data_IF_920795431494
#
_entry.id   IF_920795431494
#
_cell.length_a   1.000
_cell.length_b   1.000
_cell.length_c   1.000
_cell.angle_alpha   90.00
_cell.angle_beta   90.00
_cell.angle_gamma   90.00
#
_symmetry.space_group_name_H-M   'P 1'
#
loop_
_entity.id
_entity.type
_entity.pdbx_description
1 polymer ?
#
# COMPACT_ATOMS: atom_id res chain seq x y z
N UNK A 1 2.77 14.38 31.61
CA UNK A 1 2.41 13.15 30.57
C UNK A 1 3.18 13.00 29.80
N UNK A 2 3.84 11.42 30.07
CA UNK A 2 4.39 11.17 29.05
C UNK A 2 3.68 11.00 27.65
N UNK A 3 3.69 11.66 26.81
CA UNK A 3 3.11 11.22 25.22
C UNK A 3 3.15 9.80 25.25
N UNK A 4 2.72 8.75 25.33
CA UNK A 4 2.34 7.50 25.08
C UNK A 4 3.13 7.59 23.51
N UNK A 5 4.23 7.31 23.16
CA UNK A 5 5.03 7.07 21.94
C UNK A 5 4.64 5.60 21.38
N UNK A 6 3.91 5.88 19.77
CA UNK A 6 3.71 4.82 19.34
C UNK A 6 5.19 4.57 18.68
N UNK A 7 5.64 3.34 19.02
CA UNK A 7 7.26 2.83 18.63
C UNK A 7 6.94 2.34 17.23
N UNK A 8 6.27 2.84 16.27
CA UNK A 8 6.23 2.30 14.76
C UNK A 8 7.77 2.29 14.23
N UNK A 9 8.37 1.32 13.26
CA UNK A 9 9.19 0.66 12.46
C UNK A 9 8.98 -0.02 11.61
N UNK A 10 9.83 0.00 10.75
CA UNK A 10 9.54 -1.45 9.15
C UNK A 10 10.16 -2.21 10.52
N UNK A 11 9.58 -3.23 10.06
CA UNK A 11 9.34 -4.90 10.06
C UNK A 11 10.02 -5.27 9.00
N UNK A 12 10.34 -5.54 8.12
CA UNK A 12 11.17 -6.39 7.22
C UNK A 12 10.03 -7.34 6.42
N UNK A 13 8.92 -6.70 6.98
CA UNK A 13 7.52 -7.64 6.07
C UNK A 13 7.27 -6.35 4.73
N UNK A 14 7.36 -7.20 3.99
CA UNK A 14 7.52 -6.64 2.62
C UNK A 14 5.66 -5.65 2.56
N UNK A 15 4.63 -6.38 2.54
CA UNK A 15 3.26 -5.76 2.91
C UNK A 15 3.32 -5.12 4.07
N UNK A 16 3.59 -5.35 5.06
CA UNK A 16 3.62 -4.40 6.66
C UNK A 16 4.74 -3.22 6.12
N UNK A 17 5.93 -3.00 5.54
CA UNK A 17 6.72 -1.61 5.51
C UNK A 17 5.86 -0.88 4.42
N UNK A 18 5.79 -1.54 2.76
CA UNK A 18 5.17 -1.12 2.12
C UNK A 18 3.35 -0.19 3.04
N UNK A 19 2.86 -0.42 3.57
CA UNK A 19 1.59 0.13 4.47
C UNK A 19 2.33 1.46 5.40
N UNK A 20 2.97 0.85 6.02
CA UNK A 20 4.04 1.68 6.54
C UNK A 20 4.74 2.69 6.31
N UNK A 21 5.09 2.88 4.90
CA UNK A 21 5.58 3.63 4.00
C UNK A 21 3.99 4.77 3.66
N UNK A 22 2.78 4.09 3.16
CA UNK A 22 2.14 4.74 2.96
C UNK A 22 0.98 5.67 3.87
N UNK A 23 0.88 4.67 5.66
CA UNK A 23 0.63 5.38 6.79
C UNK A 23 1.43 6.96 6.83
N UNK A 24 3.16 6.83 6.96
CA UNK A 24 3.61 8.12 6.61
C UNK A 24 3.33 8.82 6.08
N UNK A 25 3.35 8.62 4.42
CA UNK A 25 2.87 9.71 3.87
C UNK A 25 1.44 9.98 3.96
N UNK A 26 0.62 9.19 4.89
CA UNK A 26 -0.48 10.03 4.92
C UNK A 26 -0.58 11.12 5.89
N UNK A 27 0.36 10.45 7.09
CA UNK A 27 0.61 11.78 8.01
C UNK A 27 1.69 12.79 7.97
N UNK A 28 1.79 13.08 6.62
CA UNK A 28 2.77 14.05 5.89
C UNK A 28 3.91 13.91 6.47
N UNK A 29 4.80 13.41 7.03
CA UNK A 29 5.93 12.61 7.52
C UNK A 29 7.09 11.85 6.61
N UNK A 30 8.18 12.13 6.57
CA UNK A 30 9.43 11.62 6.32
C UNK A 30 10.06 10.14 7.02
N UNK A 31 9.68 10.09 8.52
CA UNK A 31 9.97 8.73 8.72
C UNK A 31 9.19 8.35 9.46
N UNK A 32 8.72 7.28 9.34
CA UNK A 32 7.79 6.16 10.20
C UNK A 32 8.15 5.89 11.93
N UNK A 33 9.30 6.26 12.19
CA UNK A 33 9.24 6.81 13.84
C UNK A 33 8.88 8.24 14.37
N UNK A 34 8.35 8.84 13.84
CA UNK A 34 8.07 9.91 14.13
C UNK A 34 6.39 10.54 13.95
N UNK A 35 5.49 9.35 13.73
CA UNK A 35 4.40 8.63 13.68
C UNK A 35 3.92 8.85 15.33
N UNK A 36 3.38 10.20 16.25
CA UNK A 36 2.77 10.04 16.87
C UNK A 36 1.05 9.48 17.19
N UNK A 37 0.32 9.91 18.36
CA UNK A 37 -1.08 9.00 18.43
C UNK A 37 -1.97 10.61 17.31
N UNK A 38 -1.70 11.54 17.26
CA UNK A 38 -2.33 12.60 16.66
C UNK A 38 -2.04 12.41 15.28
N UNK A 39 -1.13 11.92 14.56
CA UNK A 39 -0.67 11.20 13.31
C UNK A 39 -1.33 10.48 12.79
N UNK A 40 -1.21 9.50 13.89
CA UNK A 40 -1.68 8.27 13.45
C UNK A 40 -3.59 8.35 13.22
N UNK A 41 -4.02 9.42 13.78
CA UNK A 41 -5.39 9.83 13.81
C UNK A 41 -5.89 10.56 12.57
N UNK A 42 -5.17 11.51 12.56
CA UNK A 42 -4.91 12.63 11.62
C UNK A 42 -5.06 11.16 10.10
N UNK A 43 -4.05 10.60 10.03
CA UNK A 43 -3.81 9.73 8.91
C UNK A 43 -4.86 8.51 8.24
N UNK A 44 -5.46 8.18 10.16
CA UNK A 44 -7.04 7.31 9.97
C UNK A 44 -7.79 7.72 9.34
N UNK A 45 -8.36 9.24 9.78
CA UNK A 45 -9.49 10.05 9.04
C UNK A 45 -9.12 10.27 7.78
N UNK A 46 -8.03 10.67 6.88
CA UNK A 46 -7.76 10.73 5.67
C UNK A 46 -7.80 9.39 4.72
N UNK A 47 -7.37 8.50 5.49
CA UNK A 47 -8.33 6.95 4.44
C UNK A 47 -9.44 6.61 4.57
N UNK A 48 -10.29 7.05 5.72
CA UNK A 48 -11.71 7.20 5.89
C UNK A 48 -11.94 7.53 4.95
N UNK A 49 -11.51 8.98 4.39
CA UNK A 49 -12.48 9.98 3.22
C UNK A 49 -12.04 9.57 2.47
N UNK A 50 -11.03 8.81 1.60
CA UNK A 50 -11.01 8.11 0.58
C UNK A 50 -11.41 6.83 0.40
N UNK A 51 -11.59 5.67 1.08
CA UNK A 51 -11.60 4.12 0.92
C UNK A 51 -13.47 4.53 1.21
N UNK A 52 -13.86 5.55 1.96
CA UNK A 52 -15.29 5.42 2.44
C UNK A 52 -16.34 6.75 1.53
N UNK A 53 -15.44 7.29 0.27
CA UNK A 53 -15.95 7.82 -0.17
C UNK A 53 -17.00 7.46 -1.32
N UNK A 54 -17.94 8.16 -2.13
CA UNK A 54 -18.76 7.72 -2.92
C UNK A 54 -18.28 7.55 -4.21
N UNK A 55 -17.33 7.59 -4.58
CA UNK A 55 -16.71 7.22 -5.90
C UNK A 55 -15.93 5.56 -5.24
N UNK A 56 -15.49 5.81 -3.91
CA UNK A 56 -15.11 3.67 -3.50
C UNK A 56 -15.82 3.30 -3.43
N UNK A 57 -17.02 3.65 -3.20
CA UNK A 57 -18.09 2.94 -3.00
C UNK A 57 -19.23 2.74 -4.12
N UNK A 58 -18.59 3.20 -5.15
CA UNK A 58 -19.49 2.98 -6.33
C UNK A 58 -20.65 3.74 -6.40
N UNK A 59 -20.79 4.80 -5.73
CA UNK A 59 -21.81 5.86 -6.05
C UNK A 59 -21.89 7.07 -6.68
N UNK A 60 -22.59 6.84 -7.59
CA UNK A 60 -22.23 8.00 -8.65
C UNK A 60 -21.33 7.90 -9.73
N UNK A 61 -20.85 6.34 -9.38
CA UNK A 61 -19.54 6.35 -11.03
C UNK A 61 -19.97 4.82 -11.28
N UNK A 62 -19.20 4.66 -12.36
CA UNK A 62 -19.64 3.19 -13.37
C UNK A 62 -19.30 1.77 -12.54
N UNK A 63 -18.16 2.21 -11.51
CA UNK A 63 -17.77 1.07 -10.65
C UNK A 63 -17.42 1.14 -9.61
N UNK A 64 -17.36 0.48 -8.59
CA UNK A 64 -16.66 0.53 -7.18
C UNK A 64 -15.39 -0.06 -7.03
N UNK A 65 -14.29 0.80 -6.52
CA UNK A 65 -13.40 0.25 -6.39
C UNK A 65 -13.65 -0.70 -5.06
N UNK A 66 -13.91 -0.46 -4.26
CA UNK A 66 -14.00 -1.39 -2.98
C UNK A 66 -14.29 -2.84 -3.59
N UNK A 67 -15.12 -2.71 -4.68
CA UNK A 67 -15.93 -4.36 -4.91
C UNK A 67 -15.09 -4.99 -5.83
N UNK A 68 -14.33 -3.91 -6.68
CA UNK A 68 -13.52 -4.20 -7.96
C UNK A 68 -11.95 -4.19 -7.40
N UNK A 69 -11.46 -3.68 -7.46
CA UNK A 69 -9.97 -3.41 -6.85
C UNK A 69 -9.08 -3.78 -5.65
N UNK A 70 -10.11 -2.93 -4.67
CA UNK A 70 -9.87 -3.45 -3.89
C UNK A 70 -9.62 -5.06 -3.25
N UNK A 71 -10.53 -5.59 -3.79
CA UNK A 71 -11.02 -7.23 -3.33
C UNK A 71 -9.67 -8.04 -3.83
N UNK A 72 -9.24 -7.55 -4.66
CA UNK A 72 -7.82 -8.19 -4.89
C UNK A 72 -6.26 -7.73 -3.95
N UNK A 73 -6.54 -7.00 -2.98
CA UNK A 73 -5.70 -6.85 -1.86
C UNK A 73 -6.82 -7.60 -0.54
N UNK A 74 -7.74 -7.29 -0.43
CA UNK A 74 -8.58 -7.70 0.88
C UNK A 74 -9.79 -8.34 0.54
N UNK A 75 -9.69 -9.74 0.19
CA UNK A 75 -10.59 -10.22 -0.81
C UNK A 75 -11.95 -10.31 0.44
N UNK A 76 -13.19 -10.56 0.26
CA UNK A 76 -14.16 -10.28 1.72
C UNK A 76 -13.82 -9.45 2.81
N UNK A 77 -13.26 -8.38 2.75
CA UNK A 77 -12.60 -7.77 3.62
C UNK A 77 -14.69 -6.95 3.92
N UNK A 78 -14.71 -6.12 5.46
CA UNK A 78 -15.83 -5.55 5.52
C UNK A 78 -16.10 -4.67 4.64
N UNK A 79 -15.52 -3.88 3.97
CA UNK A 79 -15.80 -3.10 2.81
C UNK A 79 -16.51 -3.89 0.99
N UNK A 80 -15.86 -5.07 1.14
CA UNK A 80 -16.20 -6.01 -0.23
C UNK A 80 -17.10 -7.52 -0.02
N UNK A 81 -17.48 -7.34 1.35
CA UNK A 81 -17.68 -8.43 1.18
C UNK A 81 -19.39 -8.82 1.00
N UNK A 82 -19.37 -10.04 -0.09
CA UNK A 82 -20.65 -10.14 -0.61
C UNK A 82 -22.13 -9.90 -0.23
N UNK A 83 -22.04 -10.18 1.18
CA UNK A 83 -23.26 -10.51 2.25
C UNK A 83 -23.94 -8.97 2.19
N UNK A 84 -23.03 -8.03 2.32
CA UNK A 84 -23.15 -7.00 2.89
C UNK A 84 -23.26 -5.67 1.35
N UNK A 85 -25.06 -6.13 1.12
CA UNK A 85 -25.51 -5.42 0.11
C UNK A 85 -25.66 -4.07 -0.28
N UNK A 86 -25.61 -3.39 1.21
CA UNK A 86 -25.86 -2.21 1.69
C UNK A 86 -24.64 -0.95 1.46
N UNK A 87 -24.02 -0.57 0.68
CA UNK A 87 -22.61 0.39 1.07
C UNK A 87 -23.01 1.44 2.07
N UNK A 88 -23.91 1.77 2.85
CA UNK A 88 -24.00 1.94 3.90
C UNK A 88 -23.65 1.43 5.45
N UNK A 89 -23.89 0.27 5.41
CA UNK A 89 -24.07 -0.72 6.51
C UNK A 89 -22.02 -1.09 5.98
N UNK A 90 -21.92 -1.22 5.04
CA UNK A 90 -20.49 -1.78 5.00
C UNK A 90 -19.57 -0.44 5.43
N UNK A 91 -19.85 0.92 4.56
CA UNK A 91 -19.18 1.85 5.51
C UNK A 91 -19.09 2.34 7.22
N UNK A 92 -20.24 1.35 7.43
CA UNK A 92 -20.80 2.01 8.95
C UNK A 92 -19.59 1.02 9.74
N UNK A 93 -19.67 -0.70 9.45
CA UNK A 93 -19.06 -1.66 9.70
C UNK A 93 -17.31 -1.27 9.58
N UNK A 94 -16.73 -0.40 8.56
CA UNK A 94 -15.08 -0.25 8.66
C UNK A 94 -15.02 1.07 9.18
N UNK A 95 -15.41 1.54 9.13
CA UNK A 95 -15.39 2.77 10.26
C UNK A 95 -15.48 2.27 11.88
N UNK A 96 -16.18 1.72 12.43
CA UNK A 96 -16.09 0.63 13.26
C UNK A 96 -15.09 0.17 13.79
N UNK A 97 -14.51 -0.90 12.42
CA UNK A 97 -13.40 -1.46 12.72
C UNK A 97 -11.91 -0.59 12.66
N UNK A 98 -11.73 0.48 11.92
CA UNK A 98 -11.18 1.33 11.81
C UNK A 98 -11.00 2.20 13.45
N UNK A 99 -11.73 2.23 14.04
CA UNK A 99 -11.95 3.29 15.09
C UNK A 99 -11.71 2.43 16.45
N UNK A 100 -12.03 1.03 15.79
CA UNK A 100 -11.51 0.28 17.44
C UNK A 100 -10.34 -0.34 17.12
N UNK A 101 -9.35 -0.40 16.07
CA UNK A 101 -7.99 -0.56 15.74
C UNK A 101 -7.62 0.79 16.87
N UNK A 102 -7.71 1.99 16.50
CA UNK A 102 -7.08 3.27 16.35
C UNK A 102 -7.52 3.02 18.18
N UNK A 103 -8.44 3.00 18.81
CA UNK A 103 -8.91 2.91 20.01
C UNK A 103 -7.44 1.68 20.77
N UNK A 104 -7.12 0.58 19.92
CA UNK A 104 -6.51 -0.09 21.04
C UNK A 104 -5.07 -0.32 20.43
N UNK A 105 -4.39 0.55 19.45
CA UNK A 105 -2.98 1.10 19.04
C UNK A 105 -2.07 1.20 20.22
N UNK A 106 -2.72 1.75 21.13
CA UNK A 106 -2.26 2.36 22.13
C UNK A 106 -2.25 1.13 23.34
N UNK A 107 -2.65 0.66 23.55
CA UNK A 107 -2.91 -0.69 24.91
C UNK A 107 -1.35 -1.52 24.41
N UNK A 108 -0.84 -1.66 26.08
CA UNK A 108 -0.19 -2.88 26.05
C UNK A 108 -0.53 -4.10 26.66
N UNK A 109 -0.04 -5.43 26.63
CA UNK A 109 -0.12 -6.34 27.32
C UNK A 109 1.07 -7.48 26.90
N UNK A 110 0.96 -8.79 27.48
CA UNK A 110 1.88 -9.72 27.67
C UNK A 110 2.08 -10.15 26.22
N UNK A 111 1.55 -10.56 25.15
CA UNK A 111 1.54 -11.02 23.91
C UNK A 111 2.98 -10.43 22.45
N UNK A 112 3.56 -10.97 22.25
CA UNK A 112 4.59 -10.13 21.15
C UNK A 112 4.06 -10.20 19.97
N UNK A 113 3.58 -9.21 19.27
CA UNK A 113 3.20 -9.08 17.92
C UNK A 113 4.09 -9.97 16.66
N UNK A 114 3.48 -10.90 16.10
CA UNK A 114 4.90 -11.55 14.93
C UNK A 114 5.31 -10.82 13.97
N UNK A 115 4.86 -9.82 13.89
CA UNK A 115 5.06 -8.84 12.57
C UNK A 115 6.05 -7.68 13.44
N UNK A 116 5.91 -6.95 14.44
CA UNK A 116 6.28 -6.12 14.84
C UNK A 116 6.99 -6.18 16.03
N UNK A 117 7.28 -7.11 16.74
CA UNK A 117 7.65 -7.22 18.23
C UNK A 117 6.67 -6.64 19.60
N UNK A 118 6.49 -6.00 19.16
CA UNK A 118 5.64 -5.21 19.79
C UNK A 118 4.49 -5.56 20.74
N UNK A 119 4.46 -5.31 22.03
CA UNK A 119 3.49 -6.14 23.27
C UNK A 119 2.27 -5.50 23.20
N UNK A 120 0.72 -6.73 23.03
CA UNK A 120 -0.02 -6.09 22.75
C UNK A 120 -0.99 -7.32 23.73
N UNK A 121 -2.34 -7.21 24.23
CA UNK A 121 -3.24 -7.88 24.69
C UNK A 121 -3.25 -9.50 24.40
N UNK A 122 -3.99 -10.38 24.71
CA UNK A 122 -4.23 -11.84 23.55
C UNK A 122 -5.84 -11.79 23.58
N UNK A 123 -6.33 -12.31 21.96
CA UNK A 123 -7.81 -11.95 21.76
C UNK A 123 -8.01 -10.76 20.88
N UNK A 124 -7.25 -9.80 21.31
CA UNK A 124 -7.88 -8.82 20.73
C UNK A 124 -7.89 -8.77 19.24
N UNK A 125 -6.89 -9.42 18.36
CA UNK A 125 -7.03 -9.08 16.69
C UNK A 125 -6.69 -10.30 15.91
N UNK A 126 -7.31 -11.36 15.68
CA UNK A 126 -6.95 -12.31 14.97
C UNK A 126 -7.55 -11.20 13.32
N UNK A 127 -6.82 -11.88 12.21
CA UNK A 127 -6.55 -11.29 11.04
C UNK A 127 -6.30 -12.70 10.16
N UNK A 128 -6.99 -12.34 8.72
CA UNK A 128 -7.11 -13.21 7.55
C UNK A 128 -6.88 -12.27 6.42
N UNK A 129 -7.09 -13.43 5.66
CA UNK A 129 -6.86 -12.32 4.12
C UNK A 129 -7.88 -11.32 3.68
N UNK A 130 -8.54 -11.17 4.53
CA UNK A 130 -9.52 -10.21 4.59
C UNK A 130 -9.44 -9.08 5.09
N UNK A 131 -8.19 -8.88 5.65
CA UNK A 131 -7.67 -7.56 6.33
C UNK A 131 -5.97 -8.08 5.70
N UNK A 132 -5.07 -9.06 5.78
CA UNK A 132 -3.77 -9.34 5.94
C UNK A 132 -3.36 -9.93 4.05
N UNK A 133 -3.27 -9.37 3.69
CA UNK A 133 -2.91 -10.01 2.03
C UNK A 133 -1.98 -11.28 1.96
N UNK A 134 -2.37 -12.17 1.35
CA UNK A 134 -2.10 -13.10 1.05
C UNK A 134 -1.41 -14.10 2.59
N UNK A 135 -2.21 -13.90 3.48
CA UNK A 135 -2.43 -14.89 4.41
C UNK A 135 -3.07 -15.65 4.67
N UNK A 136 -2.89 -17.11 4.02
CA UNK A 136 -3.78 -18.08 3.68
C UNK A 136 -3.71 -19.05 5.02
N UNK A 137 -4.62 -19.94 5.14
CA UNK A 137 -4.59 -21.22 5.82
C UNK A 137 -5.57 -22.44 5.28
N UNK A 138 -5.48 -23.33 5.51
CA UNK A 138 -6.37 -24.41 5.49
C UNK A 138 -7.71 -24.38 6.54
N UNK A 139 -8.51 -24.82 5.33
CA UNK A 139 -9.75 -24.95 6.01
C UNK A 139 -10.25 -24.17 7.03
N UNK A 140 -10.03 -22.64 7.56
CA UNK A 140 -10.10 -21.39 8.66
C UNK A 140 -8.91 -21.26 9.72
N UNK A 141 -7.63 -22.75 9.17
CA UNK A 141 -6.86 -22.91 10.14
C UNK A 141 -5.49 -22.25 9.91
N UNK A 142 -5.06 -21.45 10.49
CA UNK A 142 -3.46 -20.96 10.12
C UNK A 142 -2.48 -21.65 11.29
N UNK A 143 -1.30 -21.05 10.98
CA UNK A 143 -0.31 -21.51 12.20
C UNK A 143 -0.85 -21.74 13.58
N UNK A 144 -0.57 -23.22 13.84
CA UNK A 144 -1.39 -23.32 15.52
C UNK A 144 -2.23 -23.69 15.61
N UNK A 145 -3.39 -23.64 14.00
CA UNK A 145 -4.26 -24.83 14.11
C UNK A 145 -5.34 -23.27 14.48
N UNK A 146 -5.29 -21.68 14.30
CA UNK A 146 -5.58 -20.80 15.18
C UNK A 146 -6.60 -20.72 13.85
N UNK A 147 -7.61 -19.77 14.06
CA UNK A 147 -8.65 -18.74 13.77
C UNK A 147 -8.21 -17.57 12.72
N UNK A 148 -6.89 -17.34 12.20
CA UNK A 148 -6.39 -16.24 12.10
C UNK A 148 -5.20 -15.81 12.87
N UNK A 149 -4.39 -15.43 12.30
CA UNK A 149 -2.99 -14.51 12.62
C UNK A 149 -3.35 -13.47 13.52
N UNK A 150 -2.77 -13.64 15.07
CA UNK A 150 -2.82 -13.30 15.84
C UNK A 150 -2.05 -11.75 16.05
N UNK A 151 -2.39 -10.59 15.74
CA UNK A 151 -1.30 -9.43 15.62
C UNK A 151 -1.69 -7.99 16.27
N UNK A 152 -0.74 -6.85 16.53
CA UNK A 152 -0.94 -6.12 17.41
C UNK A 152 -2.40 -5.19 16.70
N UNK A 153 -2.87 -4.42 17.21
CA UNK A 153 -3.78 -3.44 16.66
C UNK A 153 -3.72 -2.53 15.98
N UNK A 154 -2.20 -2.21 16.14
CA UNK A 154 -1.27 -1.14 15.72
C UNK A 154 -0.85 -1.77 13.95
N UNK A 155 -0.54 -3.08 14.02
CA UNK A 155 -0.43 -3.91 12.71
C UNK A 155 -1.31 -3.60 11.82
N UNK A 156 -2.79 -4.29 12.43
CA UNK A 156 -3.74 -4.64 12.11
C UNK A 156 -4.52 -3.11 11.48
N UNK A 157 -4.36 -1.87 11.84
CA UNK A 157 -4.65 -0.32 11.41
C UNK A 157 -3.36 0.10 10.29
N UNK A 158 -1.92 -0.11 10.37
CA UNK A 158 -1.22 -0.04 9.47
C UNK A 158 -1.58 -0.61 8.34
N UNK A 159 -1.42 -2.18 8.08
CA UNK A 159 -1.61 -2.27 7.27
C UNK A 159 -3.15 -1.94 6.11
N UNK A 160 -3.84 -1.37 6.76
CA UNK A 160 -5.44 -0.70 6.00
C UNK A 160 -4.75 0.37 5.03
N UNK A 161 -3.78 1.07 5.26
CA UNK A 161 -2.82 1.69 4.37
C UNK A 161 -2.16 1.16 3.32
N UNK A 162 -2.07 -0.14 2.85
CA UNK A 162 -1.37 -1.12 2.13
C UNK A 162 -2.01 -0.53 0.67
N UNK A 163 -2.96 -0.40 0.69
CA UNK A 163 -3.86 -0.02 -0.76
C UNK A 163 -2.85 1.09 -1.55
N UNK A 164 -2.09 2.01 -0.72
CA UNK A 164 -1.93 3.18 -1.24
C UNK A 164 -0.48 3.38 -1.42
N UNK A 165 0.10 1.86 -1.76
CA UNK A 165 1.27 1.81 -1.38
C UNK A 165 1.44 1.08 -2.93
N UNK A 166 -0.03 0.45 -3.57
CA UNK A 166 -0.16 -0.25 -4.56
C UNK A 166 -0.26 -0.07 -5.64
N UNK A 167 -0.04 -0.57 -6.57
CA UNK A 167 -0.30 0.23 -8.42
C UNK A 167 -0.51 -0.95 -9.02
N UNK A 168 -1.05 -0.87 -10.27
CA UNK A 168 -1.29 -1.85 -11.55
C UNK A 168 -0.29 -1.98 -12.22
N UNK A 169 -0.16 -3.41 -12.68
CA UNK A 169 0.81 -4.03 -13.54
C UNK A 169 0.04 -4.43 -14.68
N UNK A 170 0.47 -3.83 -15.99
CA UNK A 170 0.39 -4.10 -17.15
C UNK A 170 -1.07 -4.64 -16.88
N UNK A 171 -1.59 -4.75 -18.47
CA UNK A 171 -2.57 -5.75 -19.00
C UNK A 171 -3.26 -6.66 -18.22
N UNK A 172 -2.59 -7.55 -17.81
CA UNK A 172 -3.36 -9.03 -16.53
C UNK A 172 -4.06 -8.47 -15.76
N UNK A 173 -4.04 -7.14 -15.32
CA UNK A 173 -4.80 -6.62 -14.12
C UNK A 173 -3.98 -6.38 -12.78
N UNK A 174 -2.31 -7.51 -12.75
CA UNK A 174 -2.14 -7.52 -11.60
C UNK A 174 -1.51 -6.41 -10.73
N UNK A 175 -1.59 -6.67 -9.28
CA UNK A 175 -0.76 -5.18 -8.54
C UNK A 175 0.26 -5.62 -8.10
N UNK A 176 0.86 -4.18 -7.79
CA UNK A 176 2.70 -4.48 -7.48
C UNK A 176 2.94 -3.18 -6.33
N UNK A 177 4.02 -3.68 -5.77
CA UNK A 177 4.59 -2.22 -4.84
C UNK A 177 5.77 -2.89 -4.85
N UNK A 178 6.59 -1.93 -4.24
CA UNK A 178 8.14 -1.87 -3.65
C UNK A 178 8.40 -2.25 -2.50
N UNK A 179 9.17 -2.95 -2.14
CA UNK A 179 9.76 -2.60 -0.81
C UNK A 179 11.23 -2.54 -0.94
N UNK A 180 11.46 -2.28 0.37
CA UNK A 180 13.15 -0.91 -0.18
C UNK A 180 13.53 -0.24 1.29
N UNK A 181 15.10 -0.81 1.99
CA UNK A 181 15.16 -0.07 2.78
C UNK A 181 15.03 1.49 2.74
N UNK A 182 15.40 2.01 1.40
CA UNK A 182 15.39 3.70 1.13
C UNK A 182 13.82 3.90 1.50
N UNK A 183 13.32 4.60 3.00
CA UNK A 183 11.85 4.48 3.65
C UNK A 183 11.46 5.94 2.52
N UNK A 184 12.35 7.06 2.35
CA UNK A 184 11.96 7.84 1.55
C UNK A 184 10.99 7.80 0.19
N UNK A 185 11.89 6.93 -0.79
CA UNK A 185 12.06 6.16 -1.33
C UNK A 185 10.34 5.73 -1.88
N UNK A 186 10.12 4.68 -0.82
CA UNK A 186 8.84 4.15 -0.64
C UNK A 186 7.29 5.15 -0.22
N UNK A 187 7.86 5.77 0.53
CA UNK A 187 6.82 7.12 1.50
C UNK A 187 6.93 7.82 -0.19
N UNK A 188 7.34 8.43 -0.94
CA UNK A 188 7.65 8.92 -2.17
C UNK A 188 6.74 8.49 -3.18
N UNK A 189 6.81 7.38 -3.39
CA UNK A 189 6.10 6.22 -4.60
C UNK A 189 4.59 6.56 -3.67
N UNK A 190 4.13 5.89 -2.44
CA UNK A 190 3.04 6.00 -2.14
C UNK A 190 2.23 7.33 -1.99
N UNK A 191 2.73 8.25 -1.34
CA UNK A 191 2.37 9.82 -1.71
C UNK A 191 2.21 10.13 -3.47
N UNK A 192 2.80 10.15 -4.05
CA UNK A 192 2.50 10.23 -5.40
C UNK A 192 1.86 9.41 -5.90
N UNK A 193 1.71 8.81 -6.18
CA UNK A 193 1.09 7.32 -6.91
C UNK A 193 0.03 6.45 -6.63
N UNK A 194 -0.21 6.66 -5.08
CA UNK A 194 -0.98 6.55 -3.94
C UNK A 194 -2.02 7.34 -3.83
N UNK A 195 -1.73 8.55 -2.80
CA UNK A 195 -2.57 9.55 -1.97
C UNK A 195 -2.59 10.49 -2.70
N UNK A 196 -2.18 11.15 -3.46
CA UNK A 196 -2.27 12.22 -4.58
C UNK A 196 -3.23 11.96 -5.83
N UNK A 197 -2.87 10.50 -5.87
CA UNK A 197 -3.59 9.93 -7.35
C UNK A 197 -5.24 9.64 -6.60
N UNK A 198 -5.60 9.29 -5.58
CA UNK A 198 -6.71 8.46 -5.52
C UNK A 198 -7.51 10.11 -4.88
N UNK A 199 -6.77 10.49 -4.05
CA UNK A 199 -7.33 11.91 -4.16
C UNK A 199 -7.62 12.99 -5.29
N UNK A 200 -7.13 12.59 -6.11
CA UNK A 200 -7.51 13.50 -7.49
C UNK A 200 -8.78 12.81 -7.97
N UNK A 201 -8.62 11.43 -7.36
CA UNK A 201 -9.92 10.55 -8.49
C UNK A 201 -11.05 11.29 -7.95
N UNK A 202 -11.57 11.04 -6.16
CA UNK A 202 -12.35 11.55 -5.46
C UNK A 202 -12.95 12.88 -5.58
N UNK A 203 -12.03 13.59 -5.85
CA UNK A 203 -12.05 15.28 -5.63
C UNK A 203 -12.61 15.56 -7.47
N UNK A 204 -12.56 14.60 -8.72
CA UNK A 204 -12.86 15.39 -9.49
C UNK A 204 -14.06 14.19 -10.11
N UNK A 205 -14.64 13.14 -8.66
CA UNK A 205 -15.97 12.22 -8.75
C UNK A 205 -15.73 10.80 -10.07
N UNK A 206 -14.56 10.66 -9.74
CA UNK A 206 -14.02 9.37 -11.00
C UNK A 206 -14.25 8.54 -9.98
N UNK A 207 -14.22 7.68 -11.17
CA UNK A 207 -13.99 5.86 -10.99
C UNK A 207 -12.78 5.54 -10.46
N UNK A 208 -12.68 5.12 -8.99
CA UNK A 208 -10.98 5.02 -7.94
C UNK A 208 -10.67 3.84 -8.76
N UNK A 209 -9.62 3.33 -9.25
CA UNK A 209 -8.41 2.67 -9.26
C UNK A 209 -6.94 2.49 -9.39
N UNK A 210 -6.34 1.50 -9.18
CA UNK A 210 -4.91 2.17 -9.22
C UNK A 210 -4.19 2.48 -10.39
N UNK A 211 -3.22 3.59 -9.23
CA UNK A 211 -2.27 4.12 -10.91
C UNK A 211 -1.64 2.78 -11.75
N UNK A 212 -1.12 2.88 -13.10
CA UNK A 212 -0.47 2.44 -13.60
C UNK A 212 -1.15 1.57 -14.46
N UNK A 213 -2.08 2.11 -15.76
CA UNK A 213 -2.57 1.91 -17.14
C UNK A 213 -0.99 1.66 -17.85
N UNK A 214 -0.28 0.63 -17.87
CA UNK A 214 0.95 0.37 -18.57
C UNK A 214 1.07 -0.44 -19.93
N UNK A 215 1.39 0.30 -21.38
CA UNK A 215 1.50 -0.59 -21.77
C UNK A 215 3.06 -0.66 -22.16
N UNK A 216 3.31 -1.81 -21.31
CA UNK A 216 4.89 -1.97 -20.96
C UNK A 216 4.89 -3.66 -21.43
N UNK A 217 6.41 -3.94 -21.70
CA UNK A 217 6.73 -5.23 -21.84
C UNK A 217 6.93 -6.26 -20.71
N UNK A 218 5.65 -6.55 -20.17
CA UNK A 218 5.27 -7.44 -19.25
C UNK A 218 5.85 -6.62 -17.74
N UNK A 219 5.94 -7.14 -16.37
CA UNK A 219 5.98 -6.65 -15.11
C UNK A 219 7.66 -6.56 -14.74
N UNK A 220 8.17 -6.50 -15.52
CA UNK A 220 9.97 -6.18 -15.32
C UNK A 220 9.60 -4.53 -16.10
N UNK A 221 8.86 -4.30 -17.53
CA UNK A 221 8.65 -2.47 -18.12
C UNK A 221 8.22 -1.71 -16.92
N UNK A 222 6.80 -2.89 -16.62
CA UNK A 222 5.85 -1.36 -15.59
C UNK A 222 7.03 -1.42 -14.31
N UNK A 223 7.34 -2.37 -14.03
CA UNK A 223 8.43 -1.37 -12.79
C UNK A 223 9.04 -0.38 -13.21
N UNK A 224 9.71 -0.38 -14.43
CA UNK A 224 10.91 0.40 -14.97
C UNK A 224 10.38 1.84 -15.10
N UNK A 225 8.97 1.52 -15.68
CA UNK A 225 8.32 2.71 -16.36
C UNK A 225 7.71 3.81 -14.92
N UNK A 226 7.48 2.71 -13.93
CA UNK A 226 7.46 3.59 -12.15
C UNK A 226 8.54 4.52 -12.03
N UNK A 227 9.65 4.17 -12.44
CA UNK A 227 11.15 4.34 -11.85
C UNK A 227 11.01 5.94 -12.79
N UNK A 228 10.78 5.75 -14.04
CA UNK A 228 10.52 6.86 -15.22
C UNK A 228 9.69 7.64 -14.98
N UNK A 229 8.70 7.33 -14.56
CA UNK A 229 7.41 8.74 -14.15
C UNK A 229 7.85 9.05 -12.87
N UNK A 230 7.71 8.83 -11.87
CA UNK A 230 8.77 9.07 -10.25
C UNK A 230 9.78 10.09 -10.77
N UNK A 231 11.08 9.84 -11.29
CA UNK A 231 11.92 10.86 -11.56
C UNK A 231 11.57 11.62 -12.40
N UNK A 232 10.72 12.09 -13.47
CA UNK A 232 10.02 12.83 -14.13
C UNK A 232 9.16 13.59 -13.08
N UNK A 233 8.51 13.14 -12.37
CA UNK A 233 7.62 14.12 -11.35
C UNK A 233 8.30 14.96 -10.46
N UNK A 234 9.20 13.84 -10.17
CA UNK A 234 9.87 14.42 -8.37
C UNK A 234 10.62 15.76 -8.63
N UNK A 235 10.82 16.61 -7.59
CA UNK A 235 11.82 17.68 -8.15
C UNK A 235 13.12 17.65 -7.83
N UNK A 236 14.07 18.07 -8.21
CA UNK A 236 15.24 17.92 -8.66
C UNK A 236 16.17 17.45 -7.31
N UNK A 237 15.95 18.04 -6.22
CA UNK A 237 16.30 18.22 -4.94
C UNK A 237 16.26 16.95 -4.38
N UNK A 238 14.85 16.14 -4.82
CA UNK A 238 14.43 15.18 -4.31
C UNK A 238 15.09 13.37 -5.09
N UNK A 239 16.11 14.17 -5.75
CA UNK A 239 16.37 13.02 -6.62
C UNK A 239 17.13 11.84 -6.13
N UNK A 240 18.30 12.47 -4.96
CA UNK A 240 19.16 11.91 -4.18
C UNK A 240 18.90 10.45 -3.90
N UNK A 241 16.97 10.19 -4.01
CA UNK A 241 16.53 9.17 -3.45
C UNK A 241 16.90 7.62 -4.26
N UNK A 242 17.13 8.05 -5.46
CA UNK A 242 17.61 7.08 -6.66
C UNK A 242 18.97 6.35 -6.52
N UNK A 243 20.22 7.44 -6.08
CA UNK A 243 21.31 7.33 -5.75
C UNK A 243 21.73 6.60 -4.52
N UNK A 244 20.84 5.83 -4.26
CA UNK A 244 21.27 4.81 -2.89
C UNK A 244 21.05 3.48 -2.71
N UNK A 245 22.34 2.90 -2.55
CA UNK A 245 22.72 1.45 -2.89
C UNK A 245 22.02 0.28 -2.28
N UNK A 246 20.63 0.71 -1.45
CA UNK A 246 19.82 -0.32 -0.89
C UNK A 246 19.16 -0.64 -1.78
N UNK A 247 19.17 -2.72 -1.66
CA UNK A 247 18.23 -3.12 -2.65
C UNK A 247 17.07 -2.99 -3.01
N UNK A 248 16.38 -3.03 -3.96
CA UNK A 248 14.29 -2.97 -4.27
C UNK A 248 14.21 -3.88 -4.56
N UNK A 249 12.71 -4.42 -4.22
CA UNK A 249 12.32 -5.30 -4.50
C UNK A 249 10.84 -5.11 -5.07
N UNK A 250 10.20 -5.54 -6.29
CA UNK A 250 8.98 -5.36 -6.41
C UNK A 250 8.62 -6.58 -6.32
N UNK A 251 7.44 -6.24 -5.70
CA UNK A 251 6.41 -7.64 -5.49
C UNK A 251 5.45 -7.29 -6.70
N UNK A 252 4.88 -8.24 -7.33
CA UNK A 252 4.12 -8.59 -8.55
C UNK A 252 3.06 -9.54 -7.96
N UNK A 253 1.71 -9.19 -7.47
CA UNK A 253 0.85 -9.91 -6.37
C UNK A 253 -0.26 -9.74 -6.84
N UNK A 254 -1.20 -10.61 -7.25
CA UNK A 254 -3.24 -11.07 -6.54
C UNK A 254 -3.68 -11.66 -5.24
N UNK A 255 -4.34 -11.23 -4.45
CA UNK A 255 -4.97 -12.03 -3.86
C UNK A 255 -6.63 -12.14 -3.49
N UNK A 256 -6.73 -12.74 -4.91
CA UNK A 256 -8.50 -12.72 -5.66
C UNK A 256 -9.15 -13.75 -4.88
N UNK A 257 -8.76 -14.39 -3.48
CA UNK A 257 -9.16 -16.07 -3.37
C UNK A 257 -9.00 -16.97 -4.26
N UNK A 258 -8.81 -16.70 -5.61
CA UNK A 258 -8.77 -18.17 -6.37
C UNK A 258 -7.56 -18.41 -6.23
N UNK A 259 -6.43 -17.73 -7.36
CA UNK A 259 -5.09 -17.83 -7.05
C UNK A 259 -4.33 -17.44 -6.28
N UNK A 260 -3.74 -17.33 -5.45
CA UNK A 260 -2.61 -16.58 -4.52
C UNK A 260 -1.24 -16.35 -5.14
N UNK A 261 -0.77 -15.28 -5.90
CA UNK A 261 0.35 -15.29 -6.59
C UNK A 261 1.25 -14.10 -6.18
N UNK A 262 2.61 -14.35 -6.17
CA UNK A 262 3.70 -13.32 -5.60
C UNK A 262 5.04 -13.58 -6.24
N UNK A 263 5.61 -12.59 -6.94
CA UNK A 263 6.94 -13.08 -7.56
C UNK A 263 7.53 -11.40 -7.31
N UNK A 264 8.35 -11.80 -6.62
CA UNK A 264 9.69 -10.71 -6.41
C UNK A 264 10.76 -10.68 -7.78
N UNK A 265 10.77 -9.68 -8.10
CA UNK A 265 11.60 -8.78 -8.77
C UNK A 265 12.55 -8.09 -8.84
N UNK A 266 13.69 -8.40 -8.36
CA UNK A 266 14.70 -7.72 -8.01
C UNK A 266 15.07 -6.86 -9.22
N UNK A 267 14.74 -5.14 -8.60
CA UNK A 267 15.19 -4.26 -9.40
C UNK A 267 17.13 -3.69 -8.92
N UNK A 268 17.73 -4.50 -9.99
CA UNK A 268 19.36 -3.83 -9.88
C UNK A 268 19.21 -2.33 -9.71
N UNK A 269 20.35 -2.19 -9.13
CA UNK A 269 20.57 -1.09 -8.32
C UNK A 269 21.50 0.31 -9.34
N UNK A 270 21.87 -0.49 -10.59
CA UNK A 270 22.81 -0.02 -11.58
C UNK A 270 21.24 0.75 -12.30
N UNK A 271 20.12 0.07 -12.81
CA UNK A 271 19.39 0.52 -13.52
C UNK A 271 18.63 1.97 -12.71
N UNK A 272 18.69 2.34 -11.40
CA UNK A 272 18.38 3.13 -10.66
C UNK A 272 19.27 4.16 -10.64
N UNK A 273 20.54 4.25 -10.62
CA UNK A 273 21.35 4.57 -10.46
C UNK A 273 21.43 5.52 -12.42
N UNK A 274 21.47 4.66 -13.20
CA UNK A 274 21.39 4.86 -14.89
C UNK A 274 20.06 6.04 -15.16
N UNK A 275 18.85 5.79 -14.82
CA UNK A 275 17.96 6.69 -14.52
C UNK A 275 18.06 7.78 -13.52
N UNK A 276 18.64 8.17 -12.99
CA UNK A 276 19.23 9.09 -11.98
C UNK A 276 19.86 10.12 -12.76
N UNK A 277 21.74 9.46 -13.43
CA UNK A 277 22.21 9.99 -13.82
C UNK A 277 21.88 10.59 -15.37
N UNK A 278 21.37 9.74 -16.04
CA UNK A 278 20.31 9.98 -17.41
C UNK A 278 19.67 10.92 -17.18
N UNK A 279 18.65 11.12 -16.41
CA UNK A 279 17.82 12.48 -16.11
C UNK A 279 18.98 13.57 -15.89
N UNK A 280 20.31 13.25 -15.23
CA UNK A 280 20.45 14.76 -14.94
C UNK A 280 21.35 15.09 -16.15
N UNK A 281 21.90 14.02 -17.03
CA UNK A 281 22.75 14.55 -18.30
C UNK A 281 21.64 15.16 -19.46
N UNK A 282 20.68 14.18 -19.47
CA UNK A 282 19.96 14.53 -20.29
C UNK A 282 18.23 14.11 -20.51
N UNK A 283 16.95 15.17 -19.84
CA UNK A 283 15.72 14.85 -20.32
C UNK A 283 15.49 14.36 -21.50
N UNK A 284 15.77 15.03 -22.46
CA UNK A 284 15.62 14.32 -23.86
C UNK A 284 16.02 12.65 -24.23
N UNK A 285 16.82 12.58 -23.50
CA UNK A 285 17.72 11.15 -23.80
C UNK A 285 16.56 10.34 -22.69
N UNK A 286 16.11 10.32 -21.38
CA UNK A 286 15.72 9.89 -21.08
C UNK A 286 13.90 10.06 -21.63
N UNK A 287 13.48 10.64 -21.95
CA UNK A 287 12.00 10.55 -22.41
C UNK A 287 12.41 9.45 -23.85
N UNK A 288 13.35 9.44 -24.52
CA UNK A 288 13.90 9.08 -25.49
C UNK A 288 13.87 7.09 -25.37
N UNK A 289 14.70 7.16 -24.06
CA UNK A 289 14.91 5.69 -23.33
C UNK A 289 13.83 5.50 -23.55
N UNK A 290 12.12 6.12 -22.41
CA UNK A 290 11.40 5.71 -22.21
C UNK A 290 10.51 5.23 -23.88
N UNK A 291 10.53 5.95 -24.20
CA UNK A 291 9.83 5.77 -25.76
C UNK A 291 10.29 4.30 -26.53
N UNK A 292 11.56 4.54 -26.78
CA UNK A 292 11.79 3.28 -27.56
C UNK A 292 12.38 1.73 -26.86
N UNK A 293 12.49 1.88 -25.97
CA UNK A 293 12.54 0.50 -24.81
C UNK A 293 11.42 0.15 -23.81
N UNK A 294 10.39 1.08 -23.34
CA UNK A 294 9.85 0.68 -22.25
C UNK A 294 8.03 0.76 -22.71
N UNK A 295 7.90 1.61 -24.23
CA UNK A 295 6.34 1.49 -24.67
C UNK A 295 6.20 0.34 -25.76
N UNK A 296 5.67 -0.58 -25.52
CA UNK A 296 4.99 -1.42 -26.86
C UNK A 296 4.33 -0.79 -27.33
N UNK A 297 4.45 -0.32 -28.90
CA UNK A 297 3.87 0.02 -30.20
C UNK A 297 2.73 -0.87 -30.15
N UNK A 298 1.66 0.01 -30.18
CA UNK A 298 0.47 -0.77 -30.17
C UNK A 298 -0.41 -1.48 -31.54
#
# INVERSE_FOLDING_TARGET
>A
MVKGATMLRYTGNPFMDAALSALTAAAELTDVVEIDSDDLKSATERLKDVLLSDSALGIGVERSFNRGSLSQIFPNSKLVNPSVKDPKKAKEEYKKLLNGLLSKSMESGDKSCPICGQRFREGEQKVKADKFPLLRGISNFYPELSEGLEICPLCALSIQFFPFSVLRAGERGRLWFIHTQNARLAIAIAKRFGWEHFERLVASRQTLDFHGSWDTSGEGGAVLSLFFHLITEMPEHELSIFESPHPVTAYVFTNDNRIAYIRPIPVPNEILIFIGRLWHESSYALRRFHRELLTIPR
#
